data_IF_278165409315
#
_entry.id   IF_278165409315
#
_cell.length_a   1.000
_cell.length_b   1.000
_cell.length_c   1.000
_cell.angle_alpha   90.00
_cell.angle_beta   90.00
_cell.angle_gamma   90.00
#
_symmetry.space_group_name_H-M   'P 1'
#
loop_
_entity.id
_entity.type
_entity.pdbx_description
1 polymer ?
#
# COMPACT_ATOMS: atom_id res chain seq x y z
N UNK A 1 -6.91 -40.76 -12.57
CA UNK A 1 -8.17 -40.36 -12.16
C UNK A 1 -8.15 -41.02 -10.80
N UNK A 2 -7.79 -40.47 -9.19
CA UNK A 2 -7.75 -41.26 -8.09
C UNK A 2 -8.86 -41.57 -8.04
N UNK A 3 -8.89 -43.16 -7.52
CA UNK A 3 -10.18 -43.76 -7.58
C UNK A 3 -11.25 -43.19 -5.90
N UNK A 4 -10.78 -42.26 -5.46
CA UNK A 4 -11.75 -41.13 -4.80
C UNK A 4 -12.60 -40.38 -5.31
N UNK A 5 -11.83 -39.37 -6.29
CA UNK A 5 -12.36 -38.82 -7.21
C UNK A 5 -13.45 -39.11 -7.68
N UNK A 6 -13.12 -40.64 -8.73
CA UNK A 6 -14.28 -41.45 -9.79
C UNK A 6 -15.73 -41.44 -8.76
N UNK A 7 -15.45 -42.38 -7.28
CA UNK A 7 -16.81 -42.18 -6.57
C UNK A 7 -17.17 -41.10 -6.14
N UNK A 8 -16.61 -39.82 -5.91
CA UNK A 8 -17.61 -38.39 -5.88
C UNK A 8 -18.17 -37.77 -6.75
N UNK A 9 -17.78 -38.41 -8.18
CA UNK A 9 -18.47 -37.68 -9.53
C UNK A 9 -19.53 -38.78 -9.63
N UNK A 10 -19.26 -40.30 -9.47
CA UNK A 10 -20.95 -41.16 -9.22
C UNK A 10 -21.85 -40.73 -8.33
N UNK A 11 -21.30 -40.16 -6.93
CA UNK A 11 -22.33 -39.66 -5.87
C UNK A 11 -23.17 -38.15 -6.98
N UNK A 12 -22.55 -37.46 -7.06
CA UNK A 12 -23.42 -36.43 -7.44
C UNK A 12 -24.02 -36.64 -8.80
N UNK A 13 -23.76 -37.28 -9.92
CA UNK A 13 -24.54 -38.29 -11.41
C UNK A 13 -25.70 -38.91 -10.34
N UNK A 14 -25.44 -39.63 -9.32
CA UNK A 14 -26.90 -40.56 -8.47
C UNK A 14 -27.75 -39.23 -8.14
N UNK A 15 -27.21 -37.80 -7.35
CA UNK A 15 -27.84 -37.21 -6.52
C UNK A 15 -28.93 -36.25 -7.69
N UNK A 16 -28.11 -36.22 -8.77
CA UNK A 16 -28.62 -35.22 -9.86
C UNK A 16 -29.41 -36.29 -10.95
N UNK A 17 -29.52 -37.38 -11.26
CA UNK A 17 -30.58 -38.18 -11.53
C UNK A 17 -32.30 -37.75 -10.26
N UNK A 18 -31.60 -38.53 -9.59
CA UNK A 18 -32.75 -37.99 -8.15
C UNK A 18 -33.36 -37.16 -8.39
N UNK A 19 -33.18 -35.83 -8.36
CA UNK A 19 -33.57 -34.72 -8.31
C UNK A 19 -34.27 -34.27 -9.62
N UNK A 20 -33.64 -34.53 -10.76
CA UNK A 20 -34.48 -34.85 -11.91
C UNK A 20 -35.66 -35.44 -12.22
N UNK A 21 -35.96 -36.71 -11.43
CA UNK A 21 -37.16 -37.10 -11.50
C UNK A 21 -38.15 -36.86 -10.44
N UNK A 22 -37.81 -36.01 -9.29
CA UNK A 22 -38.52 -35.79 -8.43
C UNK A 22 -39.73 -34.63 -8.27
N UNK A 23 -40.91 -34.72 -7.80
CA UNK A 23 -41.73 -33.40 -8.16
C UNK A 23 -41.05 -32.07 -8.18
N UNK A 24 -41.41 -31.14 -8.43
CA UNK A 24 -41.46 -29.77 -8.54
C UNK A 24 -41.27 -28.87 -7.42
N UNK A 25 -41.97 -29.22 -6.59
CA UNK A 25 -41.66 -29.21 -4.96
C UNK A 25 -40.21 -29.24 -4.58
N UNK A 26 -40.19 -31.04 -4.57
CA UNK A 26 -38.79 -30.96 -4.13
C UNK A 26 -37.57 -30.38 -5.11
N UNK A 27 -37.63 -29.40 -6.08
CA UNK A 27 -36.61 -28.60 -6.81
C UNK A 27 -36.45 -27.29 -5.72
N UNK A 28 -37.95 -26.78 -5.65
CA UNK A 28 -37.35 -25.55 -4.87
C UNK A 28 -37.07 -25.73 -3.46
N UNK A 29 -37.08 -27.22 -2.88
CA UNK A 29 -36.46 -27.40 -1.43
C UNK A 29 -35.23 -27.44 -1.17
N UNK A 30 -34.56 -28.08 -2.87
CA UNK A 30 -33.62 -28.08 -2.11
C UNK A 30 -32.51 -27.09 -3.48
N UNK A 31 -33.44 -25.85 -4.13
CA UNK A 31 -32.64 -24.81 -4.65
C UNK A 31 -32.21 -23.75 -3.13
N UNK A 32 -33.48 -24.30 -2.35
CA UNK A 32 -33.17 -23.03 -0.79
C UNK A 32 -32.15 -23.60 -0.40
N UNK A 33 -31.76 -25.01 -0.16
CA UNK A 33 -30.87 -25.99 0.82
C UNK A 33 -29.57 -25.10 -0.03
N UNK A 34 -29.39 -24.90 -1.24
CA UNK A 34 -28.29 -24.99 -1.69
C UNK A 34 -27.57 -23.29 -2.07
N UNK A 35 -29.03 -22.65 -1.87
CA UNK A 35 -28.74 -21.16 -1.54
C UNK A 35 -28.45 -21.01 -0.26
N UNK A 36 -28.65 -21.16 0.65
CA UNK A 36 -28.30 -21.51 1.89
C UNK A 36 -27.08 -21.85 2.40
N UNK A 37 -26.50 -22.85 1.70
CA UNK A 37 -25.36 -23.27 1.65
C UNK A 37 -24.38 -22.71 1.01
N UNK A 38 -24.52 -21.56 0.04
CA UNK A 38 -23.69 -21.05 -0.37
C UNK A 38 -23.71 -19.48 0.43
N UNK A 39 -24.76 -19.23 0.59
CA UNK A 39 -24.88 -17.63 1.66
C UNK A 39 -23.99 -18.17 2.80
N UNK A 40 -24.16 -19.16 3.53
CA UNK A 40 -23.39 -19.67 4.63
C UNK A 40 -22.18 -20.07 4.74
N UNK A 41 -21.46 -20.60 3.52
CA UNK A 41 -20.11 -20.18 2.49
C UNK A 41 -19.07 -19.10 2.49
N UNK A 42 -20.24 -18.58 1.61
CA UNK A 42 -19.88 -16.77 1.80
C UNK A 42 -19.68 -16.50 2.66
N UNK A 43 -20.60 -16.59 3.85
CA UNK A 43 -20.22 -15.71 4.89
C UNK A 43 -19.13 -16.62 5.94
N UNK A 44 -19.15 -17.85 5.82
CA UNK A 44 -17.74 -18.07 6.28
C UNK A 44 -16.81 -17.67 6.24
N UNK A 45 -16.56 -17.45 4.46
CA UNK A 45 -15.32 -17.35 4.20
C UNK A 45 -14.80 -15.77 4.59
N UNK A 46 -15.95 -14.93 3.82
CA UNK A 46 -15.90 -13.60 4.32
C UNK A 46 -15.46 -13.19 5.78
N UNK A 47 -16.33 -13.68 6.95
CA UNK A 47 -16.15 -14.07 8.44
C UNK A 47 -14.65 -14.78 8.55
N UNK A 48 -14.49 -15.49 7.81
CA UNK A 48 -12.35 -16.25 8.37
C UNK A 48 -11.85 -14.54 7.21
N UNK A 49 -11.79 -13.23 8.20
CA UNK A 49 -10.51 -12.72 8.47
C UNK A 49 -9.38 -13.68 8.19
N UNK A 50 -8.14 -14.07 7.34
CA UNK A 50 -7.30 -14.44 6.94
C UNK A 50 -6.97 -14.62 8.41
N UNK A 51 -6.75 -15.96 9.33
CA UNK A 51 -6.23 -16.47 10.13
C UNK A 51 -5.08 -15.88 10.46
N UNK A 52 -4.73 -14.78 10.74
CA UNK A 52 -3.37 -14.14 11.63
C UNK A 52 -2.80 -15.02 12.59
N UNK A 53 -1.98 -16.42 12.05
CA UNK A 53 -1.08 -16.38 12.47
C UNK A 53 -0.23 -14.91 12.41
N UNK A 54 0.07 -14.69 14.10
CA UNK A 54 0.47 -13.42 14.38
C UNK A 54 1.70 -13.90 13.99
N UNK A 55 2.23 -14.08 12.65
CA UNK A 55 4.15 -13.23 12.60
C UNK A 55 3.92 -11.76 12.65
N UNK A 56 4.84 -11.80 13.86
CA UNK A 56 4.90 -10.40 14.37
C UNK A 56 5.33 -9.46 12.59
N UNK A 57 5.16 -9.02 11.70
CA UNK A 57 5.30 -8.18 10.87
C UNK A 57 5.67 -7.17 11.76
N UNK A 58 6.91 -6.07 11.20
CA UNK A 58 7.03 -4.78 11.45
C UNK A 58 5.47 -4.12 11.57
N UNK A 59 4.86 -3.22 12.28
CA UNK A 59 3.94 -2.30 11.99
C UNK A 59 4.42 -0.90 12.16
N UNK A 60 3.72 -0.23 11.24
CA UNK A 60 4.09 1.61 11.52
C UNK A 60 3.80 1.66 12.83
N UNK A 61 4.75 2.75 13.91
CA UNK A 61 3.98 3.74 15.02
C UNK A 61 2.86 4.39 14.72
N UNK A 62 2.88 4.72 13.81
CA UNK A 62 1.63 5.79 13.91
C UNK A 62 1.09 5.88 12.36
N UNK A 63 0.20 4.93 12.62
CA UNK A 63 -1.00 5.05 11.20
C UNK A 63 -2.11 5.87 12.12
N UNK A 64 -2.52 6.98 11.94
CA UNK A 64 -3.61 7.67 11.96
C UNK A 64 -4.33 7.76 10.34
N UNK A 65 -3.33 7.81 9.20
CA UNK A 65 -3.32 7.71 8.07
C UNK A 65 -4.13 6.33 7.38
N UNK A 66 -5.48 6.43 6.54
CA UNK A 66 -6.09 4.91 6.22
C UNK A 66 -6.00 4.77 5.01
N UNK A 67 -5.10 5.46 4.09
CA UNK A 67 -4.86 5.43 3.05
C UNK A 67 -3.34 4.79 3.03
N UNK A 68 -2.37 5.21 4.08
CA UNK A 68 -1.18 4.19 4.21
C UNK A 68 -1.47 3.24 5.22
N UNK A 69 -2.76 2.67 6.00
CA UNK A 69 -3.07 1.39 6.26
C UNK A 69 -3.35 0.24 5.49
N UNK A 70 -4.24 1.19 4.45
CA UNK A 70 -4.45 0.22 3.66
C UNK A 70 -3.23 -0.23 2.11
N UNK A 71 -2.27 0.52 2.19
CA UNK A 71 -1.27 -0.03 1.49
C UNK A 71 -0.48 -0.91 2.29
N UNK A 72 -0.22 -0.66 3.43
CA UNK A 72 0.79 -1.45 4.37
C UNK A 72 0.00 -2.93 4.30
N UNK A 73 -1.63 -3.26 4.26
CA UNK A 73 -2.24 -4.34 4.39
C UNK A 73 -1.98 -4.85 2.76
N UNK A 74 -1.87 -3.88 1.65
CA UNK A 74 -1.61 -4.65 0.63
C UNK A 74 -0.30 -5.62 -0.04
N UNK A 75 0.76 -4.85 0.88
CA UNK A 75 2.24 -5.19 0.45
C UNK A 75 2.78 -5.87 1.74
N UNK A 76 1.68 -6.30 2.06
CA UNK A 76 2.21 -7.29 3.70
C UNK A 76 2.71 -9.09 3.00
N UNK A 77 2.40 -8.82 1.67
CA UNK A 77 2.91 -10.36 1.27
C UNK A 77 4.20 -10.05 0.64
N UNK A 78 5.06 -8.62 0.40
CA UNK A 78 5.90 -8.57 -0.06
C UNK A 78 7.31 -8.94 1.20
N UNK A 79 7.02 -8.97 2.17
CA UNK A 79 7.78 -9.66 3.27
C UNK A 79 8.42 -10.67 3.05
N UNK A 80 7.51 -11.74 2.86
CA UNK A 80 7.97 -12.74 2.43
C UNK A 80 9.53 -13.14 1.68
N UNK A 81 8.92 -11.75 0.50
CA UNK A 81 10.12 -12.36 -0.39
C UNK A 81 11.93 -11.19 0.09
N UNK A 82 11.72 -9.91 1.06
CA UNK A 82 12.94 -9.39 1.35
C UNK A 82 12.29 -8.46 2.72
N UNK A 83 12.52 -9.77 3.98
CA UNK A 83 11.93 -8.85 5.17
C UNK A 83 12.84 -7.74 5.56
N UNK A 84 14.82 -7.73 5.42
CA UNK A 84 14.93 -6.74 5.60
C UNK A 84 14.94 -5.23 5.25
N UNK A 85 14.56 -5.40 3.49
CA UNK A 85 13.77 -4.01 3.07
C UNK A 85 12.64 -3.73 3.15
N UNK A 86 11.81 -4.34 3.38
CA UNK A 86 10.71 -4.26 3.86
C UNK A 86 10.58 -3.59 5.44
N UNK A 87 11.36 -4.15 6.41
CA UNK A 87 11.73 -3.30 7.04
C UNK A 87 12.09 -1.96 7.26
N UNK A 88 13.18 -1.94 6.97
CA UNK A 88 13.71 -0.79 6.14
C UNK A 88 12.75 0.29 5.66
N UNK A 89 11.78 -0.55 4.78
CA UNK A 89 10.83 0.75 4.21
C UNK A 89 9.77 0.98 5.70
N UNK A 90 8.97 0.57 6.08
CA UNK A 90 8.64 0.45 7.73
C UNK A 90 9.56 1.79 8.42
N UNK A 91 10.51 1.67 8.18
CA UNK A 91 11.35 2.54 9.77
C UNK A 91 11.38 4.19 8.72
N UNK A 92 11.05 3.71 7.71
CA UNK A 92 11.85 5.29 6.47
C UNK A 92 10.20 6.22 6.76
N UNK A 93 9.08 4.76 6.83
CA UNK A 93 8.29 5.67 6.88
C UNK A 93 7.66 5.69 7.67
N UNK A 94 8.31 5.39 8.98
CA UNK A 94 7.71 6.27 10.18
C UNK A 94 8.69 7.15 10.43
N UNK A 95 10.03 7.56 10.23
CA UNK A 95 10.35 8.32 9.60
C UNK A 95 9.78 9.77 9.18
N UNK A 96 9.28 9.92 8.06
CA UNK A 96 8.44 10.17 7.38
C UNK A 96 7.53 11.16 8.16
N UNK A 97 6.64 9.73 8.54
CA UNK A 97 5.04 10.60 9.12
C UNK A 97 5.61 11.26 10.38
N UNK A 98 6.93 11.14 11.08
CA UNK A 98 7.34 11.74 12.22
C UNK A 98 7.79 13.31 11.94
N UNK A 99 8.17 13.56 10.85
CA UNK A 99 8.55 14.74 10.36
C UNK A 99 7.25 15.76 9.85
N UNK A 100 6.01 14.93 9.29
CA UNK A 100 5.20 15.19 8.79
C UNK A 100 4.70 15.61 10.28
N UNK A 101 4.72 14.91 11.29
CA UNK A 101 3.43 15.30 12.75
C UNK A 101 4.31 16.81 13.30
N UNK A 102 5.66 16.80 13.13
CA UNK A 102 6.40 17.64 13.32
C UNK A 102 5.96 19.37 12.84
N UNK A 103 5.86 19.00 11.45
CA UNK A 103 5.72 20.29 10.49
C UNK A 103 4.14 20.86 11.70
N UNK A 104 3.37 20.01 11.59
CA UNK A 104 1.69 20.79 11.83
C UNK A 104 2.40 21.11 13.54
N UNK A 105 3.18 20.77 14.18
CA UNK A 105 3.60 21.26 15.51
C UNK A 105 3.63 23.21 15.37
N UNK A 106 4.86 22.82 14.44
CA UNK A 106 6.09 24.54 14.54
C UNK A 106 5.95 24.69 13.11
N UNK A 107 4.79 25.49 12.94
CA UNK A 107 4.82 26.00 10.95
C UNK A 107 5.93 26.41 10.93
N UNK A 108 6.76 26.99 11.50
CA UNK A 108 8.41 27.85 10.42
C UNK A 108 9.18 26.77 10.93
N UNK A 109 8.83 25.42 10.67
CA UNK A 109 10.05 24.19 10.56
C UNK A 109 9.24 23.84 9.10
N UNK A 110 8.16 24.28 8.80
CA UNK A 110 7.77 23.54 7.66
C UNK A 110 8.54 23.12 6.35
N UNK A 111 8.92 23.89 5.97
CA UNK A 111 10.18 24.04 5.33
C UNK A 111 11.15 23.14 5.27
N UNK A 112 11.63 23.14 6.15
CA UNK A 112 12.99 22.15 7.09
C UNK A 112 12.13 20.64 6.81
N UNK A 113 11.73 20.60 7.11
CA UNK A 113 10.34 19.11 7.48
C UNK A 113 10.06 18.64 6.16
N UNK A 114 9.81 19.63 4.87
CA UNK A 114 9.47 19.36 3.91
C UNK A 114 10.35 18.82 2.92
N UNK A 115 11.65 19.21 2.90
CA UNK A 115 12.73 18.89 2.56
C UNK A 115 13.59 17.13 3.10
N UNK A 116 13.46 17.08 4.15
CA UNK A 116 13.60 15.70 4.99
C UNK A 116 12.74 14.65 4.61
N UNK A 117 11.34 15.16 4.68
CA UNK A 117 10.08 13.98 4.24
C UNK A 117 10.84 13.95 2.64
N UNK A 118 10.92 14.84 1.44
CA UNK A 118 11.16 14.50 0.15
C UNK A 118 12.25 13.22 0.29
N UNK A 119 13.33 13.96 1.07
CA UNK A 119 14.43 12.29 0.94
C UNK A 119 13.73 10.88 1.78
N UNK A 120 13.27 11.07 2.36
CA UNK A 120 12.58 10.12 2.81
C UNK A 120 11.78 9.32 2.09
N UNK A 121 10.78 10.07 1.20
CA UNK A 121 9.96 9.60 0.18
C UNK A 121 10.95 8.89 -0.76
N UNK A 122 12.15 10.13 -1.10
CA UNK A 122 12.59 9.05 -2.37
C UNK A 122 13.41 7.37 -1.51
N UNK A 123 13.38 7.73 -0.22
CA UNK A 123 14.28 6.41 0.23
C UNK A 123 13.38 5.38 0.12
N UNK A 124 11.99 5.60 0.20
CA UNK A 124 11.15 4.79 0.40
C UNK A 124 10.86 3.67 -0.51
N UNK A 125 10.57 4.76 -1.73
CA UNK A 125 10.40 4.13 -3.30
C UNK A 125 11.54 3.53 -3.64
N UNK A 126 13.16 3.68 -3.09
CA UNK A 126 13.99 2.88 -3.35
C UNK A 126 14.03 1.78 -2.60
N UNK A 127 13.48 1.79 -1.86
CA UNK A 127 13.80 0.36 -1.04
C UNK A 127 12.33 -0.68 -1.31
N UNK A 128 11.45 -0.28 -2.13
CA UNK A 128 10.52 -1.07 -2.28
C UNK A 128 10.97 -1.17 -3.55
N UNK A 129 11.76 -0.90 -4.51
CA UNK A 129 11.67 -1.09 -6.06
C UNK A 129 13.16 -1.60 -5.97
N UNK A 130 14.00 -1.69 -4.51
CA UNK A 130 15.11 -2.93 -4.86
C UNK A 130 14.35 -4.10 -4.57
N UNK A 131 13.08 -4.38 -3.86
CA UNK A 131 13.10 -5.59 -3.58
C UNK A 131 12.86 -6.07 -4.63
N UNK A 132 11.97 -5.77 -5.71
CA UNK A 132 11.91 -6.08 -7.33
C UNK A 132 13.33 -7.20 -7.60
N UNK A 133 14.38 -6.98 -7.03
CA UNK A 133 15.82 -7.57 -7.55
C UNK A 133 15.81 -8.86 -7.36
N UNK A 134 15.08 -8.87 -6.24
CA UNK A 134 15.22 -10.41 -4.63
C UNK A 134 14.04 -11.43 -5.31
N UNK A 135 12.98 -11.45 -6.78
CA UNK A 135 11.90 -12.08 -7.36
C UNK A 135 12.05 -12.35 -8.67
N UNK A 136 11.80 -13.60 -9.01
CA UNK A 136 11.61 -13.77 -10.43
C UNK A 136 10.19 -13.68 -10.70
N UNK A 137 9.36 -13.47 -9.62
CA UNK A 137 8.26 -13.66 -10.00
C UNK A 137 7.39 -12.74 -10.82
N UNK A 138 6.90 -12.66 -12.09
CA UNK A 138 6.13 -11.39 -12.44
C UNK A 138 5.11 -10.83 -12.43
N UNK A 139 4.17 -11.70 -11.68
CA UNK A 139 3.59 -10.91 -10.51
C UNK A 139 3.50 -10.15 -9.65
N UNK A 140 4.32 -10.61 -8.46
CA UNK A 140 4.96 -9.51 -7.71
C UNK A 140 5.50 -8.89 -8.50
N UNK A 141 6.36 -8.34 -9.20
CA UNK A 141 7.08 -7.04 -9.77
C UNK A 141 6.10 -6.40 -9.89
N UNK A 142 5.06 -6.53 -10.69
CA UNK A 142 3.92 -5.75 -10.87
C UNK A 142 3.22 -5.30 -10.09
N UNK A 143 2.80 -6.21 -9.12
CA UNK A 143 2.68 -5.40 -7.75
C UNK A 143 3.72 -4.50 -6.91
N UNK A 144 4.87 -4.68 -7.27
CA UNK A 144 6.03 -3.85 -6.36
C UNK A 144 5.48 -2.45 -6.94
N UNK A 145 5.94 -2.61 -8.55
CA UNK A 145 6.03 -1.32 -9.60
C UNK A 145 4.18 -0.57 -9.28
N UNK A 146 3.13 -1.25 -9.15
CA UNK A 146 2.24 -0.55 -8.64
C UNK A 146 2.15 -0.04 -7.88
N UNK A 147 2.71 -0.18 -6.50
CA UNK A 147 2.33 -0.11 -4.99
C UNK A 147 3.59 1.07 -4.87
N UNK A 148 4.66 1.16 -5.63
CA UNK A 148 5.66 2.57 -5.44
C UNK A 148 4.83 3.40 -6.22
N UNK A 149 3.89 3.27 -7.13
CA UNK A 149 3.00 4.63 -7.61
C UNK A 149 2.34 4.81 -6.38
N UNK A 150 1.75 3.74 -5.70
CA UNK A 150 0.65 4.30 -4.94
C UNK A 150 1.08 4.70 -3.50
N UNK A 151 2.08 4.60 -3.33
CA UNK A 151 2.82 5.28 -1.95
C UNK A 151 3.39 6.41 -2.37
N UNK A 152 4.08 6.62 -3.85
CA UNK A 152 4.40 7.90 -4.01
C UNK A 152 3.15 8.73 -4.15
N UNK A 153 1.95 8.57 -4.61
CA UNK A 153 0.88 9.56 -4.13
C UNK A 153 0.43 9.99 -3.57
N UNK A 154 0.68 8.78 -2.30
CA UNK A 154 -0.09 9.27 -0.60
C UNK A 154 0.78 9.77 -0.01
N UNK A 155 2.44 9.56 -0.20
CA UNK A 155 3.56 10.48 0.30
C UNK A 155 3.43 12.16 -0.26
N UNK A 156 3.68 11.92 -1.69
CA UNK A 156 2.99 13.41 -2.42
C UNK A 156 2.20 14.16 -1.79
N UNK A 157 0.42 13.67 -1.64
CA UNK A 157 -0.50 14.35 -1.09
C UNK A 157 0.31 14.99 0.41
N UNK A 158 0.82 13.83 0.99
CA UNK A 158 1.60 15.01 2.48
C UNK A 158 2.23 15.69 2.43
N UNK A 159 3.06 15.45 1.84
CA UNK A 159 4.27 16.55 0.92
C UNK A 159 3.37 18.06 0.66
N UNK A 160 1.94 18.01 -0.46
CA UNK A 160 1.68 19.03 -0.52
C UNK A 160 0.60 19.71 0.66
N UNK A 161 0.57 19.14 1.58
CA UNK A 161 0.08 19.72 2.49
C UNK A 161 1.09 20.35 3.46
N UNK A 162 2.11 19.74 3.45
CA UNK A 162 3.43 21.38 4.00
C UNK A 162 3.72 21.85 3.51
N UNK A 163 3.60 22.03 1.94
CA UNK A 163 3.99 22.64 1.29
C UNK A 163 2.94 23.98 1.39
N UNK A 164 1.58 23.61 1.29
CA UNK A 164 0.70 24.64 1.67
C UNK A 164 1.03 25.20 3.18
N UNK A 165 1.40 24.46 4.11
CA UNK A 165 1.52 25.28 5.63
C UNK A 165 2.75 26.23 5.24
N UNK A 166 3.40 25.97 4.05
CA UNK A 166 5.08 26.76 4.56
C UNK A 166 4.73 28.08 4.09
N UNK A 167 3.83 27.97 2.75
CA UNK A 167 3.51 29.36 1.77
C UNK A 167 2.71 29.98 2.68
N UNK A 168 1.31 29.53 3.56
CA UNK A 168 1.00 30.21 4.65
C UNK A 168 1.41 30.98 5.87
N UNK A 169 2.88 30.28 6.06
CA UNK A 169 3.93 30.96 6.97
C UNK A 169 4.60 32.10 6.26
N UNK A 170 4.83 31.86 4.77
CA UNK A 170 5.78 32.90 4.52
C UNK A 170 4.02 33.77 4.36
N UNK A 171 3.30 33.69 3.75
CA UNK A 171 2.09 34.72 3.36
C UNK A 171 1.68 35.82 5.08
N UNK A 172 2.32 34.63 5.61
CA UNK A 172 1.85 36.06 7.46
C UNK A 172 2.72 36.09 7.93
N UNK A 173 3.79 35.87 7.65
CA UNK A 173 5.45 36.25 8.24
C UNK A 173 6.41 37.09 7.67
N UNK A 174 6.07 36.61 6.19
CA UNK A 174 7.04 36.97 5.06
C UNK A 174 8.76 36.10 5.18
N UNK A 175 9.26 36.94 4.12
CA UNK A 175 10.45 35.58 3.73
C UNK A 175 11.48 35.87 5.08
N UNK A 176 11.98 34.92 5.78
CA UNK A 176 12.75 35.20 6.46
C UNK A 176 14.54 33.74 6.15
N UNK A 177 15.15 33.82 7.08
CA UNK A 177 16.74 33.61 6.99
C UNK A 177 15.97 31.45 6.87
N UNK A 178 15.00 31.28 7.12
CA UNK A 178 14.45 29.86 7.29
C UNK A 178 13.59 29.35 6.27
N UNK A 179 13.09 30.60 5.40
CA UNK A 179 12.29 30.13 4.19
C UNK A 179 12.97 29.80 3.30
N UNK A 180 12.69 28.92 2.26
CA UNK A 180 13.45 28.46 0.72
C UNK A 180 11.74 28.22 0.52
N UNK A 181 11.70 28.75 -1.04
CA UNK A 181 10.69 28.13 -2.05
C UNK A 181 11.29 26.82 -2.37
N UNK A 182 9.70 26.61 -1.93
CA UNK A 182 9.55 25.10 -2.70
C UNK A 182 9.15 25.28 -4.33
N UNK A 183 10.31 24.92 -4.63
CA UNK A 183 10.45 24.48 -6.39
C UNK A 183 9.18 23.17 -6.60
N UNK A 184 8.07 23.52 -7.44
CA UNK A 184 6.71 22.35 -7.99
C UNK A 184 7.44 21.99 -9.00
N UNK A 185 8.14 22.42 -9.91
CA UNK A 185 8.80 21.97 -11.00
C UNK A 185 9.69 20.88 -11.11
N UNK A 186 9.21 19.88 -10.03
CA UNK A 186 9.97 18.79 -10.09
C UNK A 186 9.26 17.49 -10.44
N UNK A 187 7.90 17.82 -11.31
CA UNK A 187 7.30 16.85 -12.01
C UNK A 187 8.19 16.44 -13.21
N UNK A 188 9.62 16.42 -12.89
CA UNK A 188 10.58 15.06 -13.69
C UNK A 188 10.38 14.00 -13.71
N UNK A 189 9.96 13.10 -15.05
CA UNK A 189 10.28 11.65 -14.83
C UNK A 189 11.29 11.12 -13.99
N UNK A 190 10.99 10.29 -13.07
CA UNK A 190 11.57 9.65 -12.36
C UNK A 190 12.91 8.79 -13.30
N UNK A 191 13.97 9.87 -13.28
CA UNK A 191 15.33 9.28 -13.65
C UNK A 191 16.54 9.28 -12.70
N UNK A 192 16.58 7.66 -12.29
CA UNK A 192 17.37 7.20 -11.38
C UNK A 192 19.00 7.87 -12.12
N UNK A 193 19.90 8.59 -11.94
CA UNK A 193 21.03 8.86 -12.48
C UNK A 193 21.04 10.49 -12.27
N UNK A 194 21.03 11.13 -11.78
CA UNK A 194 21.86 12.77 -12.08
C UNK A 194 22.37 13.56 -11.09
N UNK A 195 22.23 13.60 -10.06
CA UNK A 195 22.71 14.25 -8.61
C UNK A 195 24.12 14.51 -8.64
N UNK A 196 25.33 13.81 -9.41
CA UNK A 196 26.27 14.06 -9.44
C UNK A 196 27.15 15.57 -9.87
N UNK A 197 25.96 16.27 -10.54
CA UNK A 197 26.32 17.13 -11.52
C UNK A 197 25.58 18.51 -11.61
N UNK A 198 24.55 18.28 -11.01
CA UNK A 198 23.83 19.91 -10.80
C UNK A 198 24.73 20.91 -10.03
N UNK A 199 25.12 21.62 -10.59
CA UNK A 199 25.62 23.21 -10.16
C UNK A 199 25.12 23.14 -9.71
N UNK A 200 25.10 24.38 -8.52
CA UNK A 200 24.85 25.60 -7.42
C UNK A 200 24.45 26.53 -8.65
N UNK A 201 23.29 26.87 -8.83
CA UNK A 201 23.06 27.99 -9.74
C UNK A 201 22.73 29.01 -8.34
N UNK A 202 23.20 29.77 -7.99
CA UNK A 202 22.80 31.26 -7.28
C UNK A 202 22.29 32.15 -8.77
N UNK A 203 21.15 32.29 -7.99
CA UNK A 203 20.42 33.15 -9.20
C UNK A 203 20.34 34.90 -7.95
N UNK A 204 21.21 35.39 -8.23
CA UNK A 204 22.10 36.62 -7.53
C UNK A 204 21.02 37.80 -8.23
N UNK A 205 19.90 38.22 -8.38
CA UNK A 205 19.34 39.62 -8.07
C UNK A 205 18.16 40.01 -8.03
#
# INVERSE_FOLDING_TARGET
MDANNFKYIVIVIICLFVILHKSFNIRIILALIIAFVIIFYIKYFYNKKPSTEIKNYPSLEFIKDEELSNFMYNIEDIYMYNPLEYENLIKTLNKFYEYYELAFIDETTANKNYEIMDTYKQNALNILSSIILTTDNQYIRYKINTSAETLNEIMTKHLDQISYLSDNDIYKNGYNVNTKIIDFDSTKPYNNYNDMFKNYSYEVY
#
